data_IF_031885604005
#
_entry.id   IF_031885604005
#
_cell.length_a   1.000
_cell.length_b   1.000
_cell.length_c   1.000
_cell.angle_alpha   90.00
_cell.angle_beta   90.00
_cell.angle_gamma   90.00
#
_symmetry.space_group_name_H-M   'P 1'
#
loop_
_entity.id
_entity.type
_entity.pdbx_description
1 polymer ?
#
# COMPACT_ATOMS: atom_id res chain seq x y z
N UNK A 1 -76.14 -40.00 -9.48
CA UNK A 1 -75.34 -41.18 -9.50
C UNK A 1 -73.69 -40.33 -10.07
N UNK A 2 -72.63 -40.59 -8.94
CA UNK A 2 -71.44 -40.28 -9.27
C UNK A 2 -71.06 -38.10 -10.18
N UNK A 3 -70.49 -38.23 -8.72
CA UNK A 3 -69.14 -36.76 -8.73
C UNK A 3 -68.13 -36.90 -8.21
N UNK A 4 -67.76 -35.57 -8.83
CA UNK A 4 -65.85 -35.99 -8.56
C UNK A 4 -64.90 -36.08 -9.82
N UNK A 5 -64.95 -34.47 -10.67
CA UNK A 5 -62.93 -34.75 -10.89
C UNK A 5 -62.65 -33.54 -10.71
N UNK A 6 -61.62 -33.99 -9.82
CA UNK A 6 -60.54 -33.23 -8.79
C UNK A 6 -59.64 -32.71 -9.88
N UNK A 7 -59.34 -31.44 -10.68
CA UNK A 7 -58.18 -30.48 -11.21
C UNK A 7 -57.38 -30.65 -10.17
N UNK A 8 -56.28 -31.17 -9.37
CA UNK A 8 -55.17 -30.45 -8.71
C UNK A 8 -54.22 -29.27 -10.11
N UNK A 9 -54.52 -28.12 -9.41
CA UNK A 9 -53.51 -27.43 -10.11
C UNK A 9 -52.20 -26.96 -9.35
N UNK A 10 -51.24 -27.90 -9.92
CA UNK A 10 -49.87 -27.45 -8.97
C UNK A 10 -49.24 -26.59 -9.61
N UNK A 11 -48.95 -25.29 -8.74
CA UNK A 11 -48.27 -24.02 -9.45
C UNK A 11 -47.15 -24.17 -8.48
N UNK A 12 -45.97 -24.58 -9.39
CA UNK A 12 -44.47 -24.81 -9.14
C UNK A 12 -44.22 -23.55 -9.21
N UNK A 13 -44.07 -22.15 -8.77
CA UNK A 13 -43.51 -21.19 -8.58
C UNK A 13 -42.36 -21.17 -8.62
N UNK A 14 -41.55 -21.34 -9.45
CA UNK A 14 -39.57 -21.17 -9.07
C UNK A 14 -39.22 -19.67 -9.11
N UNK A 15 -39.41 -19.42 -8.01
CA UNK A 15 -38.55 -18.02 -7.61
C UNK A 15 -37.21 -17.97 -7.83
N UNK A 16 -36.76 -17.85 -9.26
CA UNK A 16 -34.95 -17.69 -8.99
C UNK A 16 -34.45 -16.79 -8.52
N UNK A 17 -34.73 -16.40 -7.08
CA UNK A 17 -34.00 -15.10 -6.68
C UNK A 17 -32.03 -15.01 -6.99
N UNK A 18 -32.25 -14.23 -8.01
CA UNK A 18 -30.77 -13.27 -8.62
C UNK A 18 -30.35 -13.06 -7.23
N UNK A 19 -29.69 -13.12 -6.22
CA UNK A 19 -29.22 -12.62 -5.47
C UNK A 19 -27.93 -11.55 -6.35
N UNK A 20 -28.22 -10.57 -6.97
CA UNK A 20 -27.42 -9.48 -6.98
C UNK A 20 -26.57 -8.74 -6.12
N UNK A 21 -24.59 -9.46 -5.92
CA UNK A 21 -24.07 -9.00 -5.12
C UNK A 21 -24.04 -7.36 -5.46
N UNK A 22 -24.11 -6.05 -4.68
CA UNK A 22 -23.96 -5.09 -4.81
C UNK A 22 -22.64 -5.00 -5.99
N UNK A 23 -22.63 -4.42 -6.95
CA UNK A 23 -21.17 -4.14 -7.83
C UNK A 23 -21.26 -2.78 -6.84
N UNK A 24 -20.32 -2.60 -6.19
CA UNK A 24 -19.58 -1.47 -5.78
C UNK A 24 -19.14 -0.73 -7.24
N UNK A 25 -20.17 0.95 -6.75
CA UNK A 25 -19.54 1.99 -7.89
C UNK A 25 -18.33 2.97 -7.47
N UNK A 26 -17.49 2.42 -8.14
CA UNK A 26 -15.80 2.49 -7.56
C UNK A 26 -16.66 4.54 -8.02
N UNK A 27 -15.74 5.26 -7.31
CA UNK A 27 -15.88 6.98 -7.53
C UNK A 27 -14.27 7.53 -7.77
N UNK A 28 -13.52 6.63 -7.60
CA UNK A 28 -12.23 7.60 -8.12
C UNK A 28 -12.06 8.28 -9.89
N UNK A 29 -11.57 9.52 -9.97
CA UNK A 29 -11.41 9.98 -10.92
C UNK A 29 -10.11 9.89 -11.79
N UNK A 30 -9.93 9.79 -12.88
CA UNK A 30 -8.88 10.09 -13.95
C UNK A 30 -8.88 11.42 -14.94
N UNK A 31 -7.70 11.71 -15.35
CA UNK A 31 -7.29 13.44 -15.92
C UNK A 31 -8.08 13.30 -16.86
N UNK A 32 -9.01 12.14 -17.56
CA UNK A 32 -10.11 12.50 -18.54
C UNK A 32 -11.28 12.65 -18.04
N UNK A 33 -11.29 12.66 -16.89
CA UNK A 33 -12.85 13.38 -16.15
C UNK A 33 -12.63 14.59 -16.44
N UNK A 34 -11.50 14.87 -16.20
CA UNK A 34 -11.37 17.13 -16.62
C UNK A 34 -12.22 17.22 -17.97
N UNK A 35 -13.63 18.52 -17.29
CA UNK A 35 -14.34 19.31 -18.34
C UNK A 35 -13.53 20.07 -19.20
N UNK A 36 -12.23 20.34 -19.51
CA UNK A 36 -11.38 20.94 -19.68
C UNK A 36 -10.18 19.69 -20.37
N UNK A 37 -10.19 18.90 -20.50
CA UNK A 37 -9.61 17.55 -21.14
C UNK A 37 -9.92 17.25 -22.24
N UNK A 38 -9.12 17.54 -23.35
CA UNK A 38 -9.71 17.71 -24.88
C UNK A 38 -10.20 15.81 -25.45
N UNK A 39 -9.94 14.89 -24.68
CA UNK A 39 -9.81 13.55 -25.47
C UNK A 39 -10.72 12.60 -24.68
N UNK A 40 -10.88 11.42 -24.81
CA UNK A 40 -11.75 10.23 -24.29
C UNK A 40 -10.51 9.30 -24.23
N UNK A 41 -11.01 8.47 -22.71
CA UNK A 41 -9.85 7.41 -22.79
C UNK A 41 -8.85 7.69 -21.67
N UNK A 42 -7.74 6.91 -21.20
CA UNK A 42 -7.03 6.80 -20.67
C UNK A 42 -5.90 7.46 -20.46
N UNK A 43 -5.16 8.55 -19.30
CA UNK A 43 -3.84 9.35 -19.78
C UNK A 43 -2.94 8.36 -18.76
N UNK A 44 -1.70 8.02 -19.31
CA UNK A 44 -1.50 6.76 -18.70
C UNK A 44 0.50 7.24 -18.90
N UNK A 45 1.09 6.56 -18.28
CA UNK A 45 2.57 6.28 -18.45
C UNK A 45 2.59 5.45 -20.07
N UNK A 46 3.44 5.46 -20.92
CA UNK A 46 3.22 4.93 -21.80
C UNK A 46 3.39 3.17 -21.46
N UNK A 47 4.21 2.95 -20.61
CA UNK A 47 5.30 1.75 -20.49
C UNK A 47 4.87 1.40 -18.96
N UNK A 48 3.72 1.96 -18.26
CA UNK A 48 3.92 2.26 -16.74
C UNK A 48 5.08 2.55 -15.69
N UNK A 49 6.13 3.04 -16.45
CA UNK A 49 6.91 3.00 -15.42
C UNK A 49 7.44 4.70 -15.33
N UNK A 50 7.43 4.87 -14.13
CA UNK A 50 7.76 6.47 -13.53
C UNK A 50 8.97 6.45 -13.22
N UNK A 51 10.12 6.95 -14.06
CA UNK A 51 11.80 7.29 -13.61
C UNK A 51 11.49 8.84 -12.83
N UNK A 52 11.44 9.14 -11.57
CA UNK A 52 12.17 9.95 -10.90
C UNK A 52 13.65 10.37 -10.35
N UNK A 53 13.48 11.73 -10.04
CA UNK A 53 14.37 12.57 -9.70
C UNK A 53 14.11 12.85 -8.10
N UNK A 54 14.70 12.68 -7.01
CA UNK A 54 14.48 13.60 -6.03
C UNK A 54 15.78 14.55 -5.24
N UNK A 55 14.94 15.85 -5.15
CA UNK A 55 16.00 16.98 -4.78
C UNK A 55 17.21 16.43 -3.44
N UNK A 56 18.27 16.86 -3.85
CA UNK A 56 19.50 16.12 -3.07
C UNK A 56 19.72 16.97 -1.48
N UNK A 57 18.46 17.50 -1.77
CA UNK A 57 18.58 18.47 -0.19
C UNK A 57 17.29 17.72 0.83
N UNK A 58 16.42 17.10 0.35
CA UNK A 58 15.44 16.13 0.83
C UNK A 58 14.91 17.05 1.12
N UNK A 59 13.51 16.64 2.49
CA UNK A 59 12.41 17.20 2.85
C UNK A 59 13.61 18.07 4.12
N UNK A 60 13.14 19.55 4.57
CA UNK A 60 13.80 20.57 5.54
C UNK A 60 13.47 19.15 6.58
N UNK A 61 14.70 19.57 7.46
CA UNK A 61 14.85 18.70 8.62
C UNK A 61 14.50 17.44 8.95
N UNK A 62 14.26 16.65 8.01
CA UNK A 62 14.30 14.98 7.90
C UNK A 62 15.69 14.66 7.36
N UNK A 63 16.80 15.19 6.39
CA UNK A 63 17.52 15.15 5.50
C UNK A 63 17.48 13.70 4.43
N UNK A 64 17.70 13.90 3.15
CA UNK A 64 18.20 13.08 1.93
C UNK A 64 17.84 11.90 2.44
N UNK A 65 18.46 11.16 3.25
CA UNK A 65 18.67 9.39 3.06
C UNK A 65 17.21 9.14 3.92
N UNK A 66 16.91 9.64 4.52
CA UNK A 66 15.74 9.25 5.26
C UNK A 66 14.27 9.54 4.32
N UNK A 67 14.32 11.35 3.68
CA UNK A 67 13.56 11.64 2.77
C UNK A 67 13.42 10.41 1.53
N UNK A 68 14.60 9.86 0.91
CA UNK A 68 14.46 8.75 0.22
C UNK A 68 13.68 7.58 0.39
N UNK A 69 14.22 6.89 1.77
CA UNK A 69 13.69 5.96 2.29
C UNK A 69 11.92 5.93 2.33
N UNK A 70 11.56 7.22 2.53
CA UNK A 70 10.24 7.39 2.99
C UNK A 70 9.72 7.53 1.44
N UNK A 71 9.87 8.68 0.76
CA UNK A 71 9.39 8.56 -0.86
C UNK A 71 9.52 6.79 -1.30
N UNK A 72 10.38 6.25 -1.59
CA UNK A 72 10.31 4.99 -1.76
C UNK A 72 9.31 4.17 -1.46
N UNK A 73 9.39 4.06 -0.10
CA UNK A 73 7.90 3.14 0.59
C UNK A 73 6.57 4.17 -0.08
N UNK A 74 6.40 5.82 0.07
CA UNK A 74 5.14 5.63 -0.52
C UNK A 74 4.94 5.59 -2.01
N UNK A 75 5.59 5.45 -3.59
CA UNK A 75 5.79 5.13 -4.37
C UNK A 75 5.49 3.46 -4.48
N UNK A 76 6.18 2.80 -3.75
CA UNK A 76 5.63 1.37 -4.20
C UNK A 76 4.75 0.85 -3.34
N UNK A 77 3.45 2.17 -2.67
CA UNK A 77 2.21 1.61 -2.49
C UNK A 77 0.93 1.66 -3.83
N UNK A 78 1.49 2.56 -4.44
CA UNK A 78 0.94 2.20 -6.05
C UNK A 78 1.39 1.10 -6.56
N UNK A 79 2.47 0.46 -6.59
CA UNK A 79 2.49 -1.06 -6.72
C UNK A 79 2.17 -2.51 -6.38
N UNK A 80 1.25 -2.22 -5.33
CA UNK A 80 0.86 -3.04 -4.25
C UNK A 80 -0.54 -3.89 -5.44
N UNK A 81 -1.21 -3.29 -5.63
CA UNK A 81 -2.58 -3.94 -6.29
C UNK A 81 -2.11 -4.94 -7.72
N UNK A 82 -2.14 -5.98 -7.30
CA UNK A 82 -1.92 -7.27 -8.49
C UNK A 82 -2.37 -7.07 -9.71
N UNK A 83 -3.62 -6.12 -9.88
CA UNK A 83 -4.11 -5.36 -10.83
C UNK A 83 -3.17 -4.74 -11.76
N UNK A 84 -2.58 -3.86 -10.96
CA UNK A 84 -2.21 -2.57 -11.69
C UNK A 84 -0.93 -3.26 -12.50
N UNK A 85 -0.42 -2.59 -13.78
CA UNK A 85 1.23 -2.52 -14.10
C UNK A 85 1.79 -1.11 -13.92
N UNK A 86 2.06 -0.94 -13.09
CA UNK A 86 2.67 0.51 -12.46
C UNK A 86 3.83 0.66 -11.55
N UNK A 87 5.23 1.33 -11.72
CA UNK A 87 6.59 1.32 -11.22
C UNK A 87 6.88 2.70 -11.36
N UNK A 88 7.73 2.90 -10.19
CA UNK A 88 8.46 3.57 -9.68
C UNK A 88 9.69 3.48 -9.56
N UNK A 89 10.46 4.60 -10.55
CA UNK A 89 11.94 4.16 -10.04
C UNK A 89 12.83 5.09 -9.85
N UNK A 90 13.86 5.48 -8.71
CA UNK A 90 14.53 6.64 -8.50
C UNK A 90 15.41 6.20 -9.66
N UNK A 91 15.71 7.77 -10.21
CA UNK A 91 16.83 7.67 -11.39
C UNK A 91 18.10 8.66 -10.95
N UNK A 92 17.73 9.46 -9.70
CA UNK A 92 18.88 9.98 -8.77
C UNK A 92 18.80 11.41 -7.87
N UNK A 93 19.18 11.92 -7.92
CA UNK A 93 19.02 13.42 -7.09
C UNK A 93 19.33 14.53 -8.23
N UNK A 94 18.56 15.29 -8.08
CA UNK A 94 18.81 16.61 -8.75
C UNK A 94 19.29 18.03 -7.22
N UNK A 95 20.14 18.99 -8.05
CA UNK A 95 20.54 19.83 -7.18
C UNK A 95 19.60 21.05 -7.90
N UNK A 96 18.88 21.09 -8.87
CA UNK A 96 18.38 22.24 -9.47
C UNK A 96 17.00 21.91 -9.23
N UNK A 97 16.43 23.46 -9.36
CA UNK A 97 14.90 23.27 -8.93
C UNK A 97 14.02 22.77 -10.33
N UNK A 98 13.00 22.29 -10.23
CA UNK A 98 12.58 21.72 -11.21
C UNK A 98 11.71 22.68 -12.19
N UNK A 99 11.46 21.90 -13.69
CA UNK A 99 11.40 23.44 -14.59
C UNK A 99 10.12 22.48 -15.60
N UNK A 100 9.00 22.78 -15.55
CA UNK A 100 8.66 21.84 -16.91
C UNK A 100 9.26 21.78 -18.16
N UNK A 101 8.84 20.74 -18.77
CA UNK A 101 8.83 20.52 -20.18
C UNK A 101 10.87 20.24 -20.38
N UNK A 102 11.33 19.66 -19.85
CA UNK A 102 12.53 19.09 -19.18
C UNK A 102 13.25 17.54 -19.76
N UNK A 103 11.89 16.77 -19.55
CA UNK A 103 11.49 15.33 -19.97
C UNK A 103 12.37 14.29 -18.33
N UNK A 104 12.16 15.24 -17.38
CA UNK A 104 12.64 14.55 -16.02
C UNK A 104 11.28 14.87 -15.25
N UNK A 105 10.77 13.92 -14.04
CA UNK A 105 9.75 13.64 -13.15
C UNK A 105 10.72 14.14 -12.07
N UNK A 106 10.53 15.39 -11.25
CA UNK A 106 11.18 16.07 -9.85
C UNK A 106 10.68 16.18 -8.93
N UNK A 107 11.16 16.13 -7.51
CA UNK A 107 9.99 15.77 -6.43
C UNK A 107 11.33 16.93 -5.63
N UNK A 108 10.58 18.66 -5.71
CA UNK A 108 11.33 19.36 -5.44
C UNK A 108 10.70 19.78 -3.75
N UNK A 109 11.06 19.81 -2.77
CA UNK A 109 11.02 20.69 -1.68
C UNK A 109 10.99 22.31 -1.97
N UNK A 110 10.33 23.37 -2.21
CA UNK A 110 10.14 24.51 -2.69
C UNK A 110 10.11 25.03 -0.93
N UNK A 111 11.74 25.25 -0.42
CA UNK A 111 11.99 26.37 0.46
C UNK A 111 11.97 28.08 0.63
N UNK A 112 11.33 28.32 -0.42
CA UNK A 112 11.16 30.08 -0.97
C UNK A 112 10.35 29.83 -2.42
N UNK A 113 9.40 31.14 -1.95
CA UNK A 113 8.46 31.83 -2.67
C UNK A 113 7.99 30.76 -3.88
N UNK A 114 7.03 30.14 -2.77
CA UNK A 114 6.01 29.18 -2.78
C UNK A 114 4.78 29.62 -3.64
N UNK A 115 4.19 31.57 -2.69
CA UNK A 115 3.09 31.91 -3.46
C UNK A 115 3.62 32.82 -4.62
N UNK A 116 5.06 32.84 -4.76
CA UNK A 116 5.46 33.52 -6.15
C UNK A 116 5.23 32.94 -7.73
N UNK A 117 5.19 31.55 -7.44
CA UNK A 117 5.01 30.13 -7.71
C UNK A 117 3.16 30.38 -8.00
N UNK A 118 2.58 31.04 -7.62
CA UNK A 118 0.99 30.90 -7.81
C UNK A 118 0.27 29.66 -6.90
N UNK A 119 1.05 29.33 -6.38
CA UNK A 119 0.16 28.39 -5.59
C UNK A 119 -0.21 29.27 -4.12
N UNK A 120 -1.39 28.35 -3.61
CA UNK A 120 -2.15 28.87 -2.19
C UNK A 120 -1.06 28.47 -0.88
N UNK A 121 -1.07 29.43 0.12
CA UNK A 121 -0.39 29.12 1.31
C UNK A 121 -0.76 27.44 2.05
N UNK A 122 -1.79 27.13 1.96
CA UNK A 122 -2.37 26.17 2.60
C UNK A 122 -2.35 24.63 1.86
N UNK A 123 -1.98 24.46 0.44
CA UNK A 123 -1.49 23.70 -0.43
C UNK A 123 -0.16 22.89 0.46
N UNK A 124 -0.54 21.51 0.35
CA UNK A 124 0.61 21.07 0.45
C UNK A 124 2.09 20.48 0.02
N UNK A 125 1.28 19.68 -1.01
CA UNK A 125 2.03 19.96 -2.80
C UNK A 125 1.26 19.86 -3.98
N UNK A 126 2.21 20.09 -5.27
CA UNK A 126 1.32 20.18 -6.31
C UNK A 126 2.02 19.01 -7.37
N UNK A 127 1.28 18.82 -7.94
CA UNK A 127 1.75 17.50 -8.97
C UNK A 127 1.90 18.58 -10.31
N UNK A 128 2.56 18.85 -11.04
CA UNK A 128 2.64 19.44 -12.42
C UNK A 128 2.43 18.16 -13.55
N UNK A 129 1.62 18.17 -14.53
CA UNK A 129 1.51 17.26 -15.75
C UNK A 129 1.51 17.59 -17.33
N UNK A 130 2.88 16.85 -17.66
CA UNK A 130 2.90 17.49 -19.04
C UNK A 130 2.37 16.10 -19.78
N UNK A 131 1.54 16.34 -20.50
CA UNK A 131 1.03 14.94 -21.33
C UNK A 131 0.74 15.27 -22.75
N UNK A 132 1.25 14.04 -24.32
CA UNK A 132 1.46 14.54 -25.12
C UNK A 132 0.21 13.76 -25.79
N UNK A 133 -0.45 13.88 -27.11
CA UNK A 133 -1.05 12.83 -27.78
C UNK A 133 0.04 12.03 -28.87
N UNK A 134 0.08 11.03 -28.31
CA UNK A 134 0.73 9.87 -28.96
C UNK A 134 0.22 9.57 -30.80
N UNK A 135 1.00 8.80 -31.80
CA UNK A 135 0.88 8.75 -32.95
C UNK A 135 -0.52 8.32 -33.23
N UNK A 136 -0.90 7.25 -32.71
CA UNK A 136 -2.62 6.27 -32.29
C UNK A 136 -3.44 7.13 -31.81
N UNK A 137 -3.12 8.02 -31.32
CA UNK A 137 -4.30 9.57 -30.94
C UNK A 137 -4.32 8.87 -29.35
N UNK A 138 -3.80 8.03 -28.72
CA UNK A 138 -4.01 7.91 -26.84
C UNK A 138 -3.29 8.89 -26.67
N UNK A 139 -3.03 9.20 -25.44
CA UNK A 139 -2.61 10.41 -24.61
C UNK A 139 -2.24 9.57 -23.68
N UNK A 140 -0.92 9.96 -23.47
CA UNK A 140 0.07 9.16 -22.50
C UNK A 140 0.80 11.36 -21.71
N UNK A 141 1.44 10.24 -20.35
CA UNK A 141 2.00 11.02 -19.25
C UNK A 141 3.22 11.30 -19.96
N UNK A 142 3.97 12.22 -20.11
CA UNK A 142 5.07 12.86 -20.72
C UNK A 142 5.96 13.08 -19.46
N UNK A 143 5.56 14.15 -18.25
CA UNK A 143 6.29 14.77 -17.41
C UNK A 143 5.27 14.65 -16.39
N UNK A 144 6.06 14.53 -15.05
CA UNK A 144 5.11 14.64 -13.67
C UNK A 144 6.03 15.20 -12.47
N UNK A 145 5.98 16.55 -12.49
CA UNK A 145 7.06 17.14 -11.26
C UNK A 145 6.20 17.73 -10.42
N UNK A 146 6.84 17.09 -9.09
CA UNK A 146 6.17 17.04 -7.87
C UNK A 146 6.89 18.24 -6.59
N UNK A 147 5.69 19.51 -6.72
CA UNK A 147 6.62 20.49 -5.53
C UNK A 147 6.07 20.32 -3.94
N UNK A 148 6.53 20.45 -3.38
CA UNK A 148 6.26 20.16 -1.95
C UNK A 148 6.57 21.48 -1.36
N UNK A 149 5.05 22.04 -0.73
CA UNK A 149 5.83 23.30 -0.04
C UNK A 149 6.50 23.42 1.52
N UNK A 150 7.62 23.36 1.56
CA UNK A 150 8.46 23.70 2.79
C UNK A 150 8.32 24.75 3.10
N UNK A 151 7.86 26.03 2.44
CA UNK A 151 7.64 27.49 3.17
C UNK A 151 7.21 27.70 4.15
N UNK A 152 5.22 26.93 3.81
CA UNK A 152 4.17 26.69 5.05
C UNK A 152 3.56 26.05 6.04
N UNK A 153 4.59 24.73 5.59
CA UNK A 153 4.61 23.24 5.87
C UNK A 153 6.25 22.85 5.98
N UNK A 154 6.25 22.08 8.00
CA UNK A 154 6.85 21.52 8.42
C UNK A 154 6.97 20.38 8.21
N UNK A 155 8.20 19.32 7.61
CA UNK A 155 7.83 17.79 7.18
C UNK A 155 8.37 17.18 8.53
N UNK A 156 8.34 15.74 8.15
CA UNK A 156 8.36 14.65 9.10
C UNK A 156 8.29 13.11 8.31
N UNK A 157 8.85 12.06 8.69
CA UNK A 157 8.91 10.57 8.65
C UNK A 157 7.58 9.85 9.35
N UNK A 158 7.21 9.69 8.63
CA UNK A 158 5.77 8.66 9.21
C UNK A 158 5.92 8.34 10.68
N UNK A 159 5.08 8.85 11.11
CA UNK A 159 4.67 7.91 12.84
C UNK A 159 5.07 9.09 13.54
N UNK A 160 5.74 9.68 13.00
CA UNK A 160 6.58 11.38 13.60
C UNK A 160 5.61 12.74 13.30
N UNK A 161 5.06 12.49 12.12
CA UNK A 161 3.54 13.46 11.78
C UNK A 161 2.29 13.24 11.71
N UNK A 162 1.39 12.67 12.60
CA UNK A 162 -0.15 12.76 12.22
C UNK A 162 -1.03 13.61 12.01
N UNK A 163 -2.01 13.22 11.28
CA UNK A 163 -3.29 14.34 10.87
C UNK A 163 -3.44 15.42 11.65
N UNK A 164 -3.14 14.98 13.43
CA UNK A 164 -3.72 16.39 14.30
C UNK A 164 -2.03 17.11 14.21
N UNK A 165 -0.82 16.70 13.59
CA UNK A 165 0.27 17.72 14.08
C UNK A 165 0.53 18.91 13.09
N UNK A 166 1.56 19.51 13.41
CA UNK A 166 1.53 20.75 12.42
C UNK A 166 2.45 20.37 11.73
N UNK A 167 3.32 19.16 11.52
CA UNK A 167 4.10 18.54 10.73
C UNK A 167 3.55 17.72 9.66
N UNK A 168 3.86 17.87 7.97
CA UNK A 168 3.53 16.91 7.16
C UNK A 168 3.91 15.65 7.07
N UNK A 169 3.24 14.57 6.88
CA UNK A 169 3.92 13.25 6.51
C UNK A 169 5.22 12.81 4.90
N UNK A 170 5.87 13.18 4.80
CA UNK A 170 6.65 12.96 3.37
C UNK A 170 5.57 11.40 2.76
N UNK A 171 5.67 10.31 3.95
CA UNK A 171 5.33 9.39 2.84
C UNK A 171 3.36 9.78 2.23
N UNK A 172 2.78 9.57 3.16
CA UNK A 172 1.10 10.32 2.96
C UNK A 172 1.26 11.21 1.77
N UNK A 173 1.59 12.32 1.86
CA UNK A 173 1.59 13.36 0.45
C UNK A 173 2.28 12.68 -0.17
N UNK A 174 3.32 12.08 -0.54
CA UNK A 174 4.47 11.70 -1.62
C UNK A 174 3.32 10.46 -2.40
N UNK A 175 3.16 9.72 -1.52
CA UNK A 175 2.16 8.59 -2.03
C UNK A 175 0.56 9.12 -2.30
N UNK A 176 0.03 10.20 -2.39
CA UNK A 176 -1.13 11.19 -2.82
C UNK A 176 -0.39 12.20 -3.80
N UNK A 177 0.68 12.97 -4.30
CA UNK A 177 0.67 13.18 -5.33
C UNK A 177 1.28 12.00 -6.12
N UNK A 178 1.84 10.87 -6.34
CA UNK A 178 2.51 10.12 -7.01
C UNK A 178 0.95 8.98 -7.64
N UNK A 179 0.13 9.05 -6.89
CA UNK A 179 -1.28 9.03 -8.08
C UNK A 179 -1.46 10.21 -8.71
N UNK A 180 -1.75 10.99 -8.80
CA UNK A 180 -1.81 12.50 -9.46
C UNK A 180 -0.33 12.33 -10.77
N UNK A 181 0.65 11.68 -10.43
CA UNK A 181 1.81 11.47 -11.41
C UNK A 181 1.22 9.93 -12.25
N UNK A 182 0.46 9.56 -11.73
CA UNK A 182 0.27 8.28 -12.78
C UNK A 182 -1.18 8.71 -13.23
N UNK A 183 -2.02 10.07 -13.08
CA UNK A 183 -3.36 10.17 -14.04
C UNK A 183 -4.44 10.13 -13.47
N UNK A 184 -4.28 9.58 -12.00
CA UNK A 184 -5.49 9.83 -11.01
C UNK A 184 -6.14 11.45 -10.48
N UNK A 185 -6.87 11.49 -10.34
CA UNK A 185 -7.40 12.82 -9.72
C UNK A 185 -8.32 12.32 -8.31
N UNK A 186 -8.56 14.02 -7.73
CA UNK A 186 -9.23 14.05 -6.44
C UNK A 186 -11.06 13.13 -6.77
N UNK A 187 -11.20 12.09 -5.74
CA UNK A 187 -12.14 11.48 -5.74
C UNK A 187 -13.09 12.43 -5.79
N UNK A 188 -13.05 13.83 -5.00
CA UNK A 188 -13.56 14.51 -5.17
C UNK A 188 -13.40 16.28 -5.24
N UNK A 189 -13.66 17.45 -4.95
CA UNK A 189 -13.03 18.75 -4.81
C UNK A 189 -13.92 19.61 -3.53
N UNK A 190 -13.42 20.56 -3.31
CA UNK A 190 -13.65 21.14 -2.29
C UNK A 190 -14.65 22.36 -3.02
N UNK A 191 -14.56 23.02 -4.26
CA UNK A 191 -15.68 23.46 -4.87
C UNK A 191 -16.34 23.25 -6.12
N UNK A 192 -16.01 21.47 -6.36
CA UNK A 192 -16.16 21.32 -7.61
C UNK A 192 -14.97 21.41 -8.82
N UNK A 193 -14.14 21.72 -8.91
CA UNK A 193 -13.32 22.27 -10.05
C UNK A 193 -12.88 21.12 -10.81
N UNK A 194 -13.00 21.75 -12.29
CA UNK A 194 -12.83 20.55 -13.57
C UNK A 194 -13.98 19.21 -13.23
N UNK A 195 -15.34 19.80 -12.84
CA UNK A 195 -16.16 19.08 -12.72
C UNK A 195 -16.71 17.82 -11.77
N UNK A 196 -15.46 17.73 -10.68
CA UNK A 196 -15.68 16.70 -10.07
C UNK A 196 -16.87 17.49 -8.89
N UNK A 197 -17.28 15.76 -8.67
CA UNK A 197 -18.08 16.22 -6.79
C UNK A 197 -17.44 16.64 -5.91
N UNK A 198 -18.63 17.80 -5.64
CA UNK A 198 -18.11 18.44 -4.64
C UNK A 198 -17.92 17.09 -3.17
N UNK A 199 -16.94 17.64 -2.26
CA UNK A 199 -16.94 17.08 -1.18
C UNK A 199 -17.94 17.51 -0.37
N UNK A 200 -18.62 16.77 -0.46
CA UNK A 200 -20.58 16.97 0.82
C UNK A 200 -20.17 15.82 1.74
N UNK A 201 -19.73 15.97 3.31
CA UNK A 201 -19.78 15.21 4.29
C UNK A 201 -18.64 14.55 4.66
N UNK A 202 -18.29 14.29 6.17
CA UNK A 202 -17.07 13.30 5.99
C UNK A 202 -17.48 12.10 6.38
N UNK A 203 -18.36 11.61 5.71
CA UNK A 203 -19.02 10.30 5.32
C UNK A 203 -18.70 9.33 4.65
N UNK A 204 -18.45 9.87 2.91
CA UNK A 204 -18.25 9.51 1.94
C UNK A 204 -16.44 9.75 1.91
N UNK A 205 -15.55 8.56 1.83
CA UNK A 205 -14.31 8.48 1.85
C UNK A 205 -13.32 9.11 2.24
N UNK A 206 -13.42 9.32 3.58
CA UNK A 206 -12.35 10.76 3.74
C UNK A 206 -10.86 9.91 4.18
N UNK A 207 -10.95 8.61 4.36
CA UNK A 207 -9.67 7.86 4.02
C UNK A 207 -8.78 7.20 2.93
N UNK A 208 -9.59 7.47 1.49
CA UNK A 208 -9.08 7.80 -0.04
C UNK A 208 -8.29 8.82 -0.24
N UNK A 209 -6.78 7.72 -0.61
CA UNK A 209 -5.09 8.17 -0.68
C UNK A 209 -5.48 9.52 -1.40
N UNK A 210 -5.94 9.33 -2.38
CA UNK A 210 -6.80 10.59 -3.26
C UNK A 210 -7.93 11.69 -3.17
N UNK A 211 -7.84 11.80 -1.54
CA UNK A 211 -9.11 12.48 -1.24
C UNK A 211 -8.39 14.12 -1.02
N UNK A 212 -8.36 15.45 -1.69
CA UNK A 212 -8.09 16.94 -1.45
C UNK A 212 -7.78 17.24 -0.17
N UNK A 213 -8.84 16.31 1.31
CA UNK A 213 -8.12 17.02 2.33
C UNK A 213 -6.96 15.69 3.02
N UNK A 214 -6.15 16.83 3.15
CA UNK A 214 -5.12 15.85 4.04
C UNK A 214 -5.29 15.26 5.59
N UNK A 215 -5.06 13.92 5.11
CA UNK A 215 -5.34 12.59 6.73
C UNK A 215 -4.39 12.07 7.33
N UNK A 216 -2.91 12.31 6.50
CA UNK A 216 -1.84 11.67 7.07
C UNK A 216 -1.43 9.95 6.69
N UNK A 217 -2.51 9.23 5.70
CA UNK A 217 -2.44 8.07 5.47
C UNK A 217 -1.60 8.24 4.11
N UNK A 218 -1.07 6.63 4.06
CA UNK A 218 0.15 6.66 2.75
C UNK A 218 -0.88 5.07 2.23
N UNK A 219 -1.25 4.85 2.88
CA UNK A 219 -2.20 3.45 2.04
C UNK A 219 -3.46 3.77 1.53
N UNK A 220 -3.64 2.88 -0.06
CA UNK A 220 -4.66 2.84 -0.41
C UNK A 220 -5.90 2.58 0.02
N UNK A 221 -7.37 3.28 -0.06
CA UNK A 221 -8.87 2.53 -0.30
C UNK A 221 -8.92 1.32 -1.42
N UNK A 222 -9.65 1.02 -1.21
CA UNK A 222 -10.63 0.29 -2.29
C UNK A 222 -10.64 0.87 -3.70
N UNK A 223 -11.29 2.33 -3.83
CA UNK A 223 -11.13 2.95 -4.75
C UNK A 223 -10.08 3.62 -4.97
N UNK A 224 -9.04 3.78 -4.73
CA UNK A 224 -7.31 3.86 -5.19
C UNK A 224 -7.15 2.97 -5.55
N UNK A 225 -7.31 2.01 -5.71
CA UNK A 225 -6.39 0.31 -5.93
C UNK A 225 -7.49 0.24 -7.44
N UNK A 226 -8.81 0.21 -7.37
CA UNK A 226 -9.96 0.04 -8.37
C UNK A 226 -9.04 1.47 -9.46
N UNK A 227 -8.75 2.46 -9.33
CA UNK A 227 -8.32 3.67 -9.92
C UNK A 227 -7.40 3.35 -10.64
N UNK A 228 -6.52 3.03 -9.79
CA UNK A 228 -5.02 2.15 -10.20
C UNK A 228 -4.73 1.56 -10.92
N UNK A 229 -5.86 0.43 -11.05
CA UNK A 229 -6.11 -0.97 -11.79
C UNK A 229 -6.89 -0.31 -12.82
N UNK A 230 -7.46 0.53 -13.17
CA UNK A 230 -8.40 0.87 -14.38
C UNK A 230 -7.37 1.74 -15.43
N UNK A 231 -6.22 2.45 -14.63
CA UNK A 231 -5.50 3.22 -15.71
C UNK A 231 -4.50 1.74 -16.06
N UNK A 232 -4.10 1.36 -15.10
CA UNK A 232 -2.84 0.46 -15.76
C UNK A 232 -3.03 -0.91 -15.82
N UNK A 233 -4.38 -1.42 -16.13
CA UNK A 233 -4.56 -2.96 -15.90
C UNK A 233 -3.77 -4.20 -16.34
N UNK A 234 -3.41 -4.93 -15.59
CA UNK A 234 -2.79 -6.25 -16.35
C UNK A 234 -3.77 -6.84 -17.28
N UNK A 235 -2.75 -6.79 -18.26
CA UNK A 235 -3.63 -7.79 -19.38
C UNK A 235 -3.97 -9.23 -19.20
N UNK A 236 -3.38 -10.10 -17.76
CA UNK A 236 -3.43 -11.15 -17.90
C UNK A 236 -3.99 -11.83 -16.28
N UNK A 237 -4.70 -10.31 -16.08
CA UNK A 237 -5.03 -10.57 -13.99
C UNK A 237 -4.04 -10.55 -13.31
N UNK A 238 -3.09 -10.34 -13.19
CA UNK A 238 -1.74 -10.04 -12.55
C UNK A 238 -0.48 -9.76 -13.06
N UNK A 239 -0.18 -8.32 -12.50
CA UNK A 239 1.21 -7.87 -12.99
C UNK A 239 2.68 -8.26 -11.97
N UNK A 240 2.59 -9.98 -11.37
CA UNK A 240 3.67 -10.54 -10.23
C UNK A 240 4.92 -10.66 -11.45
N UNK A 241 5.03 -10.06 -12.63
CA UNK A 241 6.37 -10.10 -13.51
C UNK A 241 6.83 -9.23 -14.34
N UNK A 242 7.75 -8.30 -13.61
CA UNK A 242 9.06 -8.34 -13.69
C UNK A 242 9.68 -9.53 -14.15
N UNK A 243 9.29 -10.19 -14.97
CA UNK A 243 10.25 -11.46 -15.76
C UNK A 243 9.32 -12.65 -16.02
N UNK A 244 9.41 -12.65 -17.13
CA UNK A 244 8.92 -14.16 -17.91
C UNK A 244 7.67 -14.82 -17.36
N UNK A 245 6.41 -14.31 -17.15
CA UNK A 245 5.64 -15.80 -17.94
C UNK A 245 5.83 -15.92 -20.14
N UNK A 246 6.57 -17.17 -19.94
CA UNK A 246 7.02 -16.88 -21.33
C UNK A 246 5.81 -17.31 -22.28
N UNK A 247 5.49 -16.55 -23.24
CA UNK A 247 4.95 -17.22 -24.42
C UNK A 247 3.36 -18.14 -24.56
N UNK A 248 2.46 -17.13 -25.17
CA UNK A 248 0.95 -18.15 -25.55
C UNK A 248 0.54 -19.19 -24.70
N UNK A 249 -0.38 -18.46 -23.73
CA UNK A 249 -0.93 -19.41 -23.05
C UNK A 249 -1.04 -20.41 -22.80
N UNK A 250 0.48 -20.99 -22.09
CA UNK A 250 0.70 -22.77 -21.66
C UNK A 250 0.46 -22.66 -20.21
N UNK A 251 0.19 -23.92 -19.90
CA UNK A 251 -0.38 -24.12 -18.25
C UNK A 251 1.04 -23.66 -17.25
N UNK A 252 0.01 -23.78 -16.28
CA UNK A 252 1.38 -23.34 -15.34
C UNK A 252 1.96 -24.69 -15.02
N UNK A 253 2.87 -24.74 -15.13
CA UNK A 253 4.22 -26.18 -15.15
C UNK A 253 4.55 -25.91 -13.51
N UNK A 254 4.73 -26.86 -12.65
CA UNK A 254 5.10 -26.91 -11.41
C UNK A 254 6.23 -26.80 -11.47
N UNK A 255 6.67 -26.01 -10.43
CA UNK A 255 7.91 -25.36 -10.52
C UNK A 255 9.21 -26.64 -10.09
N UNK A 256 9.58 -27.02 -11.05
CA UNK A 256 11.00 -27.95 -11.00
C UNK A 256 12.02 -27.53 -10.20
N UNK A 257 12.15 -26.55 -10.19
CA UNK A 257 13.10 -26.14 -9.03
C UNK A 257 13.81 -26.45 -7.73
N UNK A 258 14.95 -26.14 -7.22
CA UNK A 258 15.23 -26.49 -6.31
C UNK A 258 14.92 -25.27 -5.32
N UNK A 259 13.89 -24.56 -5.44
CA UNK A 259 13.26 -23.84 -4.64
C UNK A 259 12.97 -23.25 -2.89
N UNK A 260 13.80 -22.68 -2.32
CA UNK A 260 14.11 -22.65 -0.97
C UNK A 260 12.42 -22.19 -0.06
N UNK A 261 11.51 -21.31 -0.97
CA UNK A 261 10.94 -20.99 -0.05
C UNK A 261 9.71 -22.35 -0.19
N UNK A 262 9.26 -22.57 1.20
CA UNK A 262 8.37 -23.59 1.62
C UNK A 262 6.79 -22.63 1.49
N UNK A 263 6.00 -24.10 1.41
CA UNK A 263 4.50 -23.94 1.74
C UNK A 263 4.16 -22.54 2.21
N UNK A 264 3.06 -21.42 1.65
CA UNK A 264 2.65 -20.58 2.39
C UNK A 264 3.93 -19.31 2.24
N UNK A 265 4.96 -19.50 1.76
CA UNK A 265 5.94 -18.21 1.91
C UNK A 265 5.48 -17.40 0.62
N UNK A 266 5.81 -16.56 0.65
CA UNK A 266 5.83 -15.32 0.12
C UNK A 266 6.75 -15.75 -1.80
N UNK A 267 6.05 -15.78 -2.83
CA UNK A 267 6.62 -16.01 -4.11
C UNK A 267 6.46 -15.12 -5.11
N UNK A 268 7.02 -14.42 -6.15
CA UNK A 268 6.65 -13.91 -7.11
C UNK A 268 6.65 -15.12 -8.32
N UNK A 269 7.34 -16.08 -8.34
CA UNK A 269 7.32 -17.30 -9.21
C UNK A 269 7.27 -18.67 -9.14
N UNK A 270 6.80 -19.71 -9.81
CA UNK A 270 6.68 -21.32 -9.21
C UNK A 270 8.50 -21.54 -8.41
N UNK A 271 8.85 -21.24 -9.42
CA UNK A 271 10.27 -21.47 -9.42
C UNK A 271 11.17 -21.25 -7.99
N UNK A 272 10.34 -20.16 -7.33
CA UNK A 272 11.27 -19.82 -5.75
C UNK A 272 10.58 -20.82 -4.95
N UNK A 273 9.38 -21.51 -5.38
CA UNK A 273 8.57 -22.75 -4.37
C UNK A 273 9.11 -24.15 -4.51
N UNK A 274 9.53 -24.55 -3.01
CA UNK A 274 10.27 -25.73 -3.25
C UNK A 274 8.97 -26.80 -3.66
N UNK A 275 8.55 -27.52 -4.55
CA UNK A 275 7.94 -28.37 -5.43
C UNK A 275 6.34 -28.08 -5.22
N UNK A 276 6.13 -26.77 -5.29
CA UNK A 276 5.14 -25.82 -4.99
C UNK A 276 4.49 -25.55 -6.23
N UNK A 277 3.58 -24.29 -6.18
CA UNK A 277 2.82 -23.61 -7.64
C UNK A 277 3.14 -21.87 -6.79
N UNK A 278 3.04 -21.05 -7.35
CA UNK A 278 3.15 -19.32 -7.05
C UNK A 278 1.40 -19.40 -7.04
N UNK A 279 0.88 -19.04 -6.34
CA UNK A 279 -0.62 -18.77 -6.07
C UNK A 279 -1.00 -17.49 -5.33
N UNK A 280 -1.48 -16.24 -5.84
CA UNK A 280 -1.89 -15.50 -5.16
C UNK A 280 -0.36 -14.54 -4.12
N UNK A 281 0.75 -14.87 -5.18
CA UNK A 281 1.87 -14.18 -4.31
C UNK A 281 2.42 -15.16 -3.17
N UNK A 282 1.67 -16.14 -2.96
CA UNK A 282 2.43 -17.31 -2.07
C UNK A 282 2.64 -18.94 -2.79
N UNK A 283 3.23 -19.62 -2.19
CA UNK A 283 3.76 -20.78 -2.63
C UNK A 283 3.04 -21.92 -1.71
N UNK A 284 1.54 -22.10 -2.94
CA UNK A 284 0.85 -23.51 -2.78
C UNK A 284 1.43 -25.15 -3.01
N UNK A 285 1.04 -25.74 -1.94
CA UNK A 285 1.20 -27.19 -2.42
C UNK A 285 0.71 -27.67 -3.37
N UNK A 286 1.42 -28.68 -4.26
CA UNK A 286 0.36 -29.37 -4.89
C UNK A 286 -0.25 -30.77 -4.44
N UNK A 287 -1.69 -30.57 -5.16
CA UNK A 287 -2.39 -31.39 -4.47
C UNK A 287 -2.86 -32.83 -5.78
N UNK A 288 -2.01 -32.56 -7.01
CA UNK A 288 -2.32 -33.82 -7.38
C UNK A 288 -1.57 -35.17 -7.24
N UNK A 289 -1.03 -35.33 -6.21
CA UNK A 289 -0.42 -35.98 -5.59
C UNK A 289 -0.58 -36.75 -5.04
N UNK A 290 -1.50 -36.11 -3.74
CA UNK A 290 -2.06 -36.29 -2.40
C UNK A 290 -2.92 -35.14 -1.35
N UNK A 291 -3.80 -35.56 -0.98
CA UNK A 291 -4.51 -35.00 -0.36
C UNK A 291 -3.69 -33.51 0.43
N UNK A 292 -4.52 -32.06 0.42
CA UNK A 292 -3.74 -30.77 1.13
C UNK A 292 -3.76 -31.41 2.45
N UNK A 293 -2.50 -30.46 2.87
CA UNK A 293 -2.38 -30.23 4.46
C UNK A 293 -3.94 -30.20 5.26
N UNK A 294 -3.75 -29.90 6.32
CA UNK A 294 -4.79 -29.92 7.12
C UNK A 294 -5.69 -28.73 6.90
N UNK A 295 -6.80 -28.58 6.35
CA UNK A 295 -7.90 -27.39 6.25
C UNK A 295 -7.63 -27.10 4.85
N UNK A 296 -6.36 -27.49 3.70
CA UNK A 296 -6.59 -26.61 2.59
C UNK A 296 -7.89 -27.88 1.46
N UNK A 297 -8.44 -27.06 0.41
CA UNK A 297 -8.95 -28.11 -0.66
C UNK A 297 -8.28 -27.90 -1.65
N UNK A 298 -8.17 -28.95 -2.08
CA UNK A 298 -7.56 -29.26 -3.57
C UNK A 298 -8.12 -28.63 -4.71
N UNK A 299 -7.64 -27.18 -5.25
CA UNK A 299 -8.21 -26.61 -6.89
C UNK A 299 -7.41 -27.30 -7.74
N UNK A 300 -8.55 -27.33 -8.59
CA UNK A 300 -7.56 -27.16 -10.40
C UNK A 300 -7.56 -26.49 -10.64
N UNK A 301 -6.33 -26.11 -10.85
CA UNK A 301 -6.12 -24.52 -11.91
C UNK A 301 -7.29 -24.61 -12.79
N UNK A 302 -7.48 -23.83 -13.81
CA UNK A 302 -7.49 -23.65 -15.34
C UNK A 302 -6.85 -23.44 -16.36
N UNK A 303 -5.49 -23.48 -16.37
CA UNK A 303 -4.57 -23.34 -16.92
C UNK A 303 -3.97 -25.22 -16.61
N UNK A 304 -4.75 -26.17 -15.94
CA UNK A 304 -3.82 -27.48 -15.45
C UNK A 304 -2.93 -27.17 -14.37
N UNK A 305 -3.48 -28.70 -13.69
CA UNK A 305 -2.80 -28.95 -12.18
C UNK A 305 -4.10 -28.31 -11.30
N UNK A 306 -3.05 -29.14 -10.06
CA UNK A 306 -4.13 -28.97 -8.97
C UNK A 306 -3.21 -28.52 -7.92
N UNK A 307 -3.91 -27.42 -7.01
CA UNK A 307 -2.83 -26.82 -5.85
C UNK A 307 -3.71 -26.65 -4.96
N UNK A 308 -3.63 -26.34 -3.52
CA UNK A 308 -4.12 -26.22 -1.85
C UNK A 308 -3.86 -24.71 -1.72
N UNK A 309 -5.63 -25.09 -1.80
CA UNK A 309 -6.01 -23.14 -1.48
C UNK A 309 -6.39 -23.71 -0.16
N UNK A 310 -6.03 -22.96 0.72
CA UNK A 310 -6.57 -22.64 2.11
C UNK A 310 -7.18 -21.46 2.27
N UNK A 311 -8.64 -21.22 3.43
CA UNK A 311 -9.27 -20.26 3.40
C UNK A 311 -8.74 -19.14 4.64
N UNK A 312 -7.45 -19.30 4.81
CA UNK A 312 -7.19 -18.68 6.24
C UNK A 312 -5.93 -17.55 5.56
N UNK A 313 -5.73 -16.43 6.58
CA UNK A 313 -4.86 -15.46 5.96
C UNK A 313 -3.29 -16.11 5.84
N UNK A 314 -2.30 -15.34 4.71
CA UNK A 314 -1.50 -15.72 4.63
C UNK A 314 0.02 -15.26 5.69
N UNK A 315 0.67 -15.98 5.89
CA UNK A 315 2.15 -15.73 6.79
C UNK A 315 2.19 -14.36 7.67
N UNK A 316 2.19 -13.61 8.54
CA UNK A 316 2.17 -12.40 9.08
C UNK A 316 0.83 -11.52 9.08
N UNK A 317 0.05 -11.88 8.56
CA UNK A 317 -1.60 -11.43 8.46
C UNK A 317 -1.76 -11.56 9.85
N UNK A 318 -2.95 -10.20 10.52
CA UNK A 318 -2.96 -11.12 12.00
C UNK A 318 -4.16 -11.76 11.96
N UNK A 319 -4.37 -12.38 13.07
CA UNK A 319 -5.27 -13.40 13.33
C UNK A 319 -5.64 -13.19 14.83
N UNK A 320 -7.11 -13.96 14.87
CA UNK A 320 -7.48 -14.01 16.48
C UNK A 320 -7.21 -15.60 17.03
N UNK A 321 -7.50 -16.39 15.77
CA UNK A 321 -7.55 -18.36 16.59
C UNK A 321 -6.43 -18.91 14.95
N UNK A 322 -5.85 -19.85 15.70
CA UNK A 322 -5.14 -20.35 14.58
C UNK A 322 -5.96 -20.84 13.24
N UNK A 323 -7.61 -20.74 13.23
CA UNK A 323 -8.27 -21.35 12.53
C UNK A 323 -7.89 -20.05 11.35
N UNK A 324 -7.45 -18.81 11.43
CA UNK A 324 -7.89 -17.51 10.55
C UNK A 324 -6.60 -17.74 9.78
N UNK A 325 -5.51 -18.70 9.81
CA UNK A 325 -4.17 -19.06 9.09
C UNK A 325 -4.17 -19.80 8.38
N UNK A 326 -3.86 -19.81 7.02
CA UNK A 326 -3.69 -20.98 6.37
C UNK A 326 -2.49 -22.15 6.42
N UNK A 327 -1.87 -21.58 7.63
CA UNK A 327 -0.79 -22.26 8.23
C UNK A 327 -1.43 -23.05 9.51
N UNK A 328 -2.37 -22.91 10.17
CA UNK A 328 -3.47 -23.36 10.90
C UNK A 328 -3.10 -22.59 12.50
N UNK A 329 -1.99 -22.07 12.43
CA UNK A 329 -1.23 -21.17 13.49
C UNK A 329 -1.08 -19.71 13.79
N UNK A 330 -1.79 -19.41 14.56
CA UNK A 330 -1.59 -17.73 15.16
C UNK A 330 -0.99 -17.74 16.32
N UNK A 331 -0.06 -16.72 16.65
CA UNK A 331 0.91 -16.73 17.68
C UNK A 331 0.26 -15.35 18.71
N UNK A 332 0.38 -15.35 19.45
CA UNK A 332 -0.22 -13.98 20.49
C UNK A 332 1.40 -13.19 20.65
N UNK A 333 2.23 -12.68 20.26
CA UNK A 333 3.22 -12.39 20.79
C UNK A 333 4.49 -11.59 19.76
N UNK A 334 3.66 -11.28 18.92
CA UNK A 334 4.05 -10.12 18.08
C UNK A 334 3.79 -8.84 18.96
N UNK A 335 4.80 -7.68 19.11
CA UNK A 335 4.99 -6.56 19.49
C UNK A 335 3.90 -5.79 19.64
N UNK A 336 3.69 -5.12 20.79
CA UNK A 336 2.22 -4.25 21.27
C UNK A 336 0.98 -5.46 21.26
N UNK A 337 0.58 -6.71 21.79
CA UNK A 337 -0.31 -7.20 21.90
C UNK A 337 -1.09 -7.58 20.45
N UNK A 338 -0.62 -7.45 19.56
CA UNK A 338 -1.32 -8.07 18.04
C UNK A 338 -0.91 -9.58 18.20
N UNK A 339 -1.81 -10.64 17.37
CA UNK A 339 -1.69 -11.85 17.20
C UNK A 339 -1.14 -11.64 15.52
N UNK A 340 -0.27 -12.96 14.95
CA UNK A 340 -0.18 -12.75 13.86
C UNK A 340 0.10 -14.18 13.04
N UNK A 341 -0.66 -14.50 11.86
CA UNK A 341 -0.12 -16.09 11.04
C UNK A 341 1.25 -16.30 11.21
N UNK A 342 1.58 -17.62 11.70
CA UNK A 342 3.25 -18.24 11.36
C UNK A 342 3.24 -19.30 11.19
N UNK A 343 4.32 -20.11 11.22
CA UNK A 343 4.64 -21.23 10.79
C UNK A 343 4.97 -22.12 11.81
N UNK A 344 4.93 -23.72 11.86
CA UNK A 344 5.57 -24.43 12.60
C UNK A 344 6.87 -24.32 12.10
N UNK A 345 8.01 -24.28 12.99
CA UNK A 345 9.67 -24.98 12.39
C UNK A 345 10.16 -26.08 13.26
N UNK A 346 11.14 -26.34 12.92
CA UNK A 346 12.13 -27.07 13.89
C UNK A 346 13.48 -27.16 13.62
N UNK A 347 14.04 -26.82 14.87
CA UNK A 347 15.40 -26.45 14.83
C UNK A 347 16.10 -28.27 14.22
N UNK A 348 15.48 -28.73 14.30
CA UNK A 348 16.11 -30.09 12.95
C UNK A 348 16.10 -30.33 11.73
N UNK A 349 14.55 -29.60 11.22
CA UNK A 349 14.56 -29.65 9.89
C UNK A 349 14.15 -28.79 9.00
N UNK A 350 13.97 -29.12 7.46
CA UNK A 350 14.63 -28.74 6.24
C UNK A 350 13.72 -27.35 6.01
N UNK A 351 12.92 -26.91 7.05
CA UNK A 351 12.15 -25.96 6.63
C UNK A 351 12.51 -24.12 7.37
N UNK A 352 13.25 -23.57 6.93
CA UNK A 352 13.39 -22.30 7.19
C UNK A 352 12.57 -21.51 7.99
N UNK A 353 12.76 -20.72 8.92
CA UNK A 353 12.01 -19.70 9.30
C UNK A 353 11.92 -18.54 8.28
N UNK A 354 10.56 -17.85 7.24
CA UNK A 354 11.24 -16.56 6.61
C UNK A 354 12.15 -15.73 6.55
N UNK A 355 12.98 -14.80 6.27
CA UNK A 355 13.54 -13.78 6.42
C UNK A 355 13.08 -13.12 7.59
N UNK A 356 13.79 -12.49 8.51
CA UNK A 356 13.57 -11.69 9.86
C UNK A 356 12.35 -12.45 10.83
N UNK A 357 12.81 -14.07 10.59
CA UNK A 357 11.88 -14.48 11.55
C UNK A 357 13.13 -15.42 11.97
N UNK A 358 13.13 -15.99 12.95
CA UNK A 358 13.45 -16.97 13.74
C UNK A 358 13.00 -18.19 14.70
N UNK A 359 13.18 -19.68 14.68
CA UNK A 359 12.72 -20.46 15.26
C UNK A 359 12.75 -20.14 16.77
N UNK A 360 11.30 -20.16 17.63
CA UNK A 360 11.34 -20.44 18.89
C UNK A 360 10.18 -21.15 19.25
N UNK A 361 10.54 -21.84 20.66
CA UNK A 361 9.23 -22.67 21.23
C UNK A 361 8.36 -21.71 22.03
N UNK A 362 7.09 -21.57 21.85
CA UNK A 362 5.78 -21.18 21.84
C UNK A 362 4.92 -22.16 22.59
N UNK A 363 4.60 -22.56 23.76
CA UNK A 363 4.15 -23.31 24.61
C UNK A 363 3.98 -24.92 23.71
N UNK A 364 5.59 -25.74 24.16
CA UNK A 364 6.06 -26.95 23.27
C UNK A 364 5.48 -26.88 21.80
N UNK A 365 5.59 -25.62 20.70
CA UNK A 365 5.30 -25.78 18.88
C UNK A 365 6.28 -24.98 18.95
N UNK A 366 7.36 -25.63 18.37
CA UNK A 366 8.35 -24.60 17.90
C UNK A 366 7.70 -23.78 16.81
N UNK A 367 7.18 -22.24 16.52
CA UNK A 367 6.80 -21.37 15.18
C UNK A 367 7.53 -20.45 15.55
N UNK A 368 7.91 -20.01 13.92
CA UNK A 368 8.60 -18.72 13.59
C UNK A 368 7.61 -17.27 14.15
N UNK A 369 8.97 -17.07 14.93
CA UNK A 369 8.86 -15.21 15.71
C UNK A 369 9.59 -14.80 14.79
N UNK A 370 9.00 -12.83 14.65
CA UNK A 370 9.96 -11.84 14.12
C UNK A 370 11.23 -12.33 15.11
N UNK A 371 12.57 -11.72 14.37
CA UNK A 371 13.77 -11.70 15.34
C UNK A 371 13.45 -10.52 16.58
N UNK A 372 13.59 -10.56 17.58
CA UNK A 372 14.06 -9.74 18.28
C UNK A 372 14.98 -8.98 18.39
N UNK A 373 15.14 -7.68 17.08
CA UNK A 373 16.92 -7.12 17.27
C UNK A 373 17.07 -6.62 18.52
N UNK A 374 18.07 -7.37 19.05
CA UNK A 374 18.98 -7.39 20.38
C UNK A 374 18.91 -5.37 20.15
N UNK A 375 18.09 -4.76 20.11
CA UNK A 375 18.13 -2.79 19.64
C UNK A 375 18.43 -2.26 21.00
N UNK A 376 19.69 -2.13 21.65
CA UNK A 376 20.11 -1.30 22.52
C UNK A 376 19.02 -0.95 24.04
N UNK A 377 18.83 -1.99 24.65
CA UNK A 377 19.04 -1.95 26.28
C UNK A 377 19.82 -0.63 26.87
N UNK A 378 20.03 0.60 26.51
CA UNK A 378 20.65 1.43 27.01
C UNK A 378 20.65 1.09 28.44
N UNK A 379 21.20 0.94 28.84
CA UNK A 379 21.58 0.98 30.91
C UNK A 379 21.45 1.63 31.05
N UNK A 380 20.44 2.67 31.98
CA UNK A 380 21.17 3.73 32.34
C UNK A 380 22.41 4.02 33.16
N UNK A 381 22.93 4.58 32.83
CA UNK A 381 24.28 5.38 33.01
C UNK A 381 24.00 5.72 34.64
N UNK A 382 24.57 5.29 36.05
CA UNK A 382 24.57 5.47 37.44
C UNK A 382 25.38 6.44 37.31
N UNK A 383 24.75 7.67 36.72
CA UNK A 383 25.46 8.57 36.80
C UNK A 383 25.68 9.22 38.33
N UNK A 384 26.54 9.20 39.04
CA UNK A 384 27.06 9.59 40.83
C UNK A 384 26.59 10.71 40.65
N UNK A 385 25.62 11.02 41.16
CA UNK A 385 25.06 12.61 42.16
C UNK A 385 26.95 13.18 42.70
N UNK A 386 26.83 13.98 41.97
CA UNK A 386 27.13 15.51 42.84
C UNK A 386 26.20 16.25 43.69
N UNK A 387 26.67 16.85 45.02
CA UNK A 387 25.90 17.32 45.27
C UNK A 387 25.19 19.00 45.13
N UNK A 388 24.67 19.37 44.18
CA UNK A 388 24.16 20.42 44.24
C UNK A 388 23.98 21.17 45.53
N UNK A 389 23.87 22.58 45.62
CA UNK A 389 24.25 23.12 47.13
C UNK A 389 22.67 23.93 46.66
N UNK A 390 21.98 23.72 47.41
CA UNK A 390 20.35 24.20 47.44
C UNK A 390 20.94 25.74 48.09
N UNK A 391 20.87 26.69 47.82
CA UNK A 391 21.15 28.00 48.48
C UNK A 391 19.46 28.52 48.66
N UNK A 392 18.69 28.66 49.88
CA UNK A 392 17.36 29.34 50.47
C UNK A 392 17.47 30.64 50.31
N UNK A 393 16.90 31.25 49.12
CA UNK A 393 16.73 32.73 49.28
C UNK A 393 15.42 33.33 50.00
N UNK A 394 15.02 32.98 51.24
CA UNK A 394 14.15 33.29 51.74
C UNK A 394 14.03 35.14 52.64
N UNK A 395 12.95 35.97 52.43
CA UNK A 395 12.80 37.02 53.48
C UNK A 395 13.29 37.85 52.50
N UNK A 396 12.08 39.00 52.52
CA UNK A 396 11.27 40.08 53.31
C UNK A 396 10.27 40.54 52.87
N UNK A 397 8.87 40.40 52.55
CA UNK A 397 7.71 41.64 52.50
C UNK A 397 7.35 41.33 54.29
N UNK A 398 8.09 42.68 54.63
CA UNK A 398 7.38 43.35 55.93
C UNK A 398 7.15 45.05 55.13
N UNK A 399 5.63 45.26 55.31
CA UNK A 399 5.09 46.53 56.03
C UNK A 399 5.69 47.78 55.89
N UNK A 400 5.06 48.56 55.46
CA UNK A 400 5.29 50.04 56.07
C UNK A 400 4.16 50.83 55.37
N UNK A 401 3.02 51.12 55.82
CA UNK A 401 1.96 52.65 56.13
C UNK A 401 2.73 53.40 56.82
N UNK A 402 2.31 54.34 55.91
CA UNK A 402 2.30 55.83 56.80
C UNK A 402 3.24 56.78 56.77
N UNK A 403 3.18 58.01 55.85
CA UNK A 403 3.26 59.10 56.42
C UNK A 403 2.41 59.58 55.40
#
# INVERSE_FOLDING_TARGET
MRLEMRVAMALAGTALGTLGLPSHAFAYRVVSDRADFPGDGRVVWADGSVGYYLDSSGAPGVGFASTLTEVEAAVSTWAAPTCANVDFRYVGSSGARSAPDNDRNELEWVTSDWRGRGYSADVVAVTDLLFEMADDGSWEIREADIYFNAVDHPWAVDGSGGAEGDRRSVRAVVAHEAGHAIGLEHTCELAGEGGAPLCESPQRGSQDLMHPLYHGSASLSDDDAAGVCFLYPCPHGSCDSLGECAGDGGPCEPGTGDGVASAFDPCTVAEECRGSVCVSGHCAPTCSAGPCPAGGTCVVAETGGAYCQHEGSPFGALCEEGGDCASGVCISAVAHGLSACTRRCDESAAVPCPAGYQCSDVGDVDVCTPRTSTGCAVAPAVGRAMPTLLTLVLLFLATRRRT
#
